data_IF_746656219231
#
_entry.id   IF_746656219231
#
_cell.length_a   1.000
_cell.length_b   1.000
_cell.length_c   1.000
_cell.angle_alpha   90.00
_cell.angle_beta   90.00
_cell.angle_gamma   90.00
#
_symmetry.space_group_name_H-M   'P 1'
#
loop_
_entity.id
_entity.type
_entity.pdbx_description
1 polymer ?
#
# COMPACT_ATOMS: atom_id res chain seq x y z
N UNK A 1 16.13 6.84 9.11
CA UNK A 1 15.28 7.39 8.03
C UNK A 1 14.14 6.61 7.63
N UNK A 2 12.67 7.35 7.41
CA UNK A 2 11.55 6.82 6.94
C UNK A 2 12.08 6.24 5.34
N UNK A 3 12.11 5.01 4.85
CA UNK A 3 12.36 4.70 3.28
C UNK A 3 11.38 5.10 2.71
N UNK A 4 11.35 6.44 1.57
CA UNK A 4 10.78 5.91 0.47
C UNK A 4 11.14 5.75 -0.96
N UNK A 5 10.36 4.93 -1.57
CA UNK A 5 10.21 4.19 -2.59
C UNK A 5 9.58 4.77 -3.52
N UNK A 6 10.51 5.30 -4.88
CA UNK A 6 9.45 5.82 -6.11
C UNK A 6 9.51 4.53 -7.24
N UNK A 7 7.95 4.25 -7.72
CA UNK A 7 7.42 3.16 -8.70
C UNK A 7 6.67 3.84 -9.91
N UNK A 8 7.16 3.64 -11.40
CA UNK A 8 5.84 3.80 -12.07
C UNK A 8 5.48 2.31 -12.30
N UNK A 9 3.94 2.38 -12.39
CA UNK A 9 3.23 1.64 -12.70
C UNK A 9 2.49 1.53 -13.71
N UNK A 10 2.40 0.59 -14.85
CA UNK A 10 1.56 0.39 -16.27
C UNK A 10 0.50 -0.94 -15.69
N UNK A 11 -0.41 0.04 -15.85
CA UNK A 11 -2.29 -1.02 -15.70
C UNK A 11 -1.76 -2.43 -16.86
N UNK A 12 -2.29 -3.62 -16.33
CA UNK A 12 -1.97 -4.44 -17.23
C UNK A 12 -3.18 -4.61 -17.96
N UNK A 13 -4.42 -4.31 -18.00
CA UNK A 13 -5.56 -4.12 -19.02
C UNK A 13 -5.12 -2.95 -20.06
N UNK A 14 -4.61 -2.08 -19.72
CA UNK A 14 -4.43 -0.92 -20.70
C UNK A 14 -2.96 -0.33 -20.80
N UNK A 15 -1.68 -0.52 -20.80
CA UNK A 15 -0.44 0.04 -21.02
C UNK A 15 -0.02 1.20 -20.86
N UNK A 16 -1.05 2.16 -21.68
CA UNK A 16 -0.51 3.21 -22.32
C UNK A 16 -0.96 4.41 -20.81
N UNK A 17 -1.74 3.80 -19.57
CA UNK A 17 -2.09 4.13 -18.50
C UNK A 17 -0.80 3.89 -17.81
N UNK A 18 0.00 4.82 -16.83
CA UNK A 18 1.19 4.67 -16.59
C UNK A 18 0.73 5.54 -15.01
N UNK A 19 0.80 4.97 -14.08
CA UNK A 19 0.80 5.38 -12.44
C UNK A 19 2.21 5.84 -11.88
N UNK A 20 2.44 7.07 -11.06
CA UNK A 20 3.47 7.13 -10.37
C UNK A 20 3.29 6.64 -8.97
N UNK A 21 3.69 5.37 -8.44
CA UNK A 21 3.44 5.40 -6.73
C UNK A 21 4.67 5.97 -6.02
N UNK A 22 4.48 7.38 -5.22
CA UNK A 22 5.41 7.39 -4.37
C UNK A 22 5.16 6.59 -2.78
N UNK A 23 5.88 5.20 -2.72
CA UNK A 23 5.61 4.85 -1.10
C UNK A 23 6.60 5.40 0.14
N UNK A 24 5.80 5.32 1.10
CA UNK A 24 6.91 5.83 2.23
C UNK A 24 6.32 4.90 3.54
N UNK A 25 6.85 4.23 4.18
CA UNK A 25 6.99 3.85 5.64
C UNK A 25 6.47 5.05 6.42
N UNK A 26 4.95 5.32 7.11
CA UNK A 26 4.57 6.24 7.78
C UNK A 26 4.67 5.53 9.27
N UNK A 27 4.53 4.98 9.31
CA UNK A 27 4.87 3.76 10.61
C UNK A 27 5.37 2.56 10.98
N UNK A 28 6.49 2.37 11.16
CA UNK A 28 7.13 1.32 11.40
C UNK A 28 7.15 0.49 12.92
N UNK A 29 7.06 -0.77 12.32
CA UNK A 29 7.26 -1.88 13.52
C UNK A 29 8.00 -1.97 14.09
N UNK A 30 7.99 -1.51 15.50
CA UNK A 30 8.63 -1.45 16.08
C UNK A 30 8.58 -3.05 17.57
N UNK A 31 7.90 -3.22 17.77
CA UNK A 31 7.37 -4.48 18.24
C UNK A 31 5.41 -4.42 18.92
N UNK A 32 5.15 -5.84 18.71
CA UNK A 32 3.96 -6.32 19.38
C UNK A 32 2.67 -6.05 18.20
N UNK A 33 1.82 -5.53 19.13
CA UNK A 33 0.44 -4.91 18.44
C UNK A 33 -0.13 -3.80 17.71
N UNK A 34 1.50 -2.96 17.45
CA UNK A 34 0.90 -1.91 17.37
C UNK A 34 1.16 -1.75 15.48
N UNK A 35 0.96 -2.85 14.72
CA UNK A 35 1.26 -3.28 13.31
C UNK A 35 1.72 -2.34 12.20
N UNK A 36 1.89 -2.17 11.37
CA UNK A 36 2.77 -1.20 10.10
C UNK A 36 2.01 -0.18 9.31
N UNK A 37 2.08 0.43 9.39
CA UNK A 37 1.61 1.59 7.81
C UNK A 37 2.57 2.19 6.76
N UNK A 38 2.02 1.98 5.29
CA UNK A 38 2.61 2.76 4.64
C UNK A 38 1.64 3.28 3.66
N UNK A 39 1.93 5.01 3.84
CA UNK A 39 1.54 5.50 2.93
C UNK A 39 1.89 5.82 1.28
N UNK A 40 0.99 4.95 0.19
CA UNK A 40 1.41 5.24 -1.34
C UNK A 40 0.65 7.00 -1.78
N UNK A 41 1.16 7.90 -1.64
CA UNK A 41 1.08 9.03 -3.54
C UNK A 41 0.91 8.56 -4.64
N UNK A 42 -0.26 8.43 -4.96
CA UNK A 42 -0.85 7.61 -6.37
C UNK A 42 -0.87 8.90 -7.45
N UNK A 43 0.23 9.32 -8.71
CA UNK A 43 0.14 10.30 -9.29
C UNK A 43 -0.13 9.73 -10.83
N UNK A 44 -1.43 10.35 -11.40
CA UNK A 44 -1.19 10.53 -13.25
C UNK A 44 -1.58 11.87 -13.90
N UNK A 45 -1.26 11.56 -14.83
CA UNK A 45 -1.28 13.23 -16.02
C UNK A 45 -2.73 13.78 -15.60
N UNK A 46 -3.98 12.88 -15.70
CA UNK A 46 -5.49 13.09 -16.14
C UNK A 46 -5.85 13.37 -14.86
N UNK A 47 -5.51 12.59 -13.97
CA UNK A 47 -6.52 12.18 -12.80
C UNK A 47 -5.67 12.89 -11.07
N UNK A 48 -7.29 13.51 -10.50
CA UNK A 48 -6.24 13.88 -10.03
C UNK A 48 -5.41 12.92 -8.34
N UNK A 49 -4.35 13.94 -8.19
CA UNK A 49 -3.68 12.43 -7.36
C UNK A 49 -4.34 12.73 -5.83
N UNK A 50 -4.09 10.59 -5.82
CA UNK A 50 -4.91 10.28 -4.55
C UNK A 50 -3.93 9.38 -3.72
N UNK A 51 -4.67 9.17 -2.30
CA UNK A 51 -3.51 8.55 -1.51
C UNK A 51 -3.96 7.15 -1.18
N UNK A 52 -3.22 6.18 -1.29
CA UNK A 52 -3.46 4.48 -0.50
C UNK A 52 -2.87 4.50 0.87
N UNK A 53 -3.02 4.36 2.22
CA UNK A 53 -2.53 4.04 3.07
C UNK A 53 -2.87 2.41 3.62
N UNK A 54 -2.11 2.03 3.28
CA UNK A 54 -1.98 0.51 3.80
C UNK A 54 -1.29 -0.04 5.37
N UNK A 55 -2.19 -0.42 6.08
CA UNK A 55 -2.31 -0.93 7.46
C UNK A 55 -2.06 -2.48 7.59
N UNK A 56 -0.71 -2.94 7.67
CA UNK A 56 -1.22 -4.16 8.22
C UNK A 56 -1.40 -4.23 9.98
N UNK A 57 -2.36 -4.83 10.51
CA UNK A 57 -2.55 -5.05 11.49
C UNK A 57 -2.25 -6.20 12.39
N UNK A 58 -2.14 -5.50 13.71
CA UNK A 58 -0.71 -6.27 14.48
C UNK A 58 -1.20 -7.86 14.54
N UNK A 59 -2.45 -7.97 14.59
CA UNK A 59 -2.57 -9.89 14.07
C UNK A 59 -1.82 -10.00 12.81
N UNK A 60 -1.84 -9.24 11.84
CA UNK A 60 -0.41 -9.77 10.50
C UNK A 60 0.49 -9.75 10.85
N UNK A 61 1.07 -8.92 11.76
CA UNK A 61 2.78 -8.60 12.25
C UNK A 61 3.34 -9.65 12.94
N UNK A 62 2.25 -10.27 13.80
CA UNK A 62 2.83 -11.29 15.01
C UNK A 62 2.49 -12.10 13.78
N UNK A 63 1.83 -12.95 12.73
CA UNK A 63 2.28 -14.15 12.07
C UNK A 63 3.37 -13.88 11.14
N UNK A 64 3.97 -12.95 10.79
CA UNK A 64 4.83 -12.48 10.24
C UNK A 64 6.10 -11.90 11.14
N UNK A 65 6.12 -13.00 12.13
CA UNK A 65 7.83 -12.63 12.43
C UNK A 65 9.22 -12.57 11.75
N UNK A 66 9.27 -12.95 10.13
CA UNK A 66 10.37 -12.56 9.15
C UNK A 66 9.79 -11.10 8.66
N UNK A 67 9.28 -10.38 8.75
CA UNK A 67 8.71 -9.70 7.86
C UNK A 67 9.62 -8.37 7.89
N UNK A 68 10.79 -8.00 7.28
CA UNK A 68 11.07 -6.81 7.59
C UNK A 68 10.70 -5.37 7.08
N UNK A 69 11.08 -4.86 7.29
CA UNK A 69 10.23 -3.17 6.65
C UNK A 69 10.22 -2.98 5.50
N UNK A 70 11.44 -3.52 4.96
CA UNK A 70 11.40 -3.57 3.05
C UNK A 70 10.16 -4.30 2.17
N UNK A 71 9.83 -5.92 3.25
CA UNK A 71 8.78 -6.71 2.57
C UNK A 71 7.56 -6.15 2.97
N UNK A 72 7.62 -5.21 4.03
CA UNK A 72 5.59 -4.45 4.32
C UNK A 72 5.66 -3.61 2.95
N UNK A 73 6.82 -2.67 2.80
CA UNK A 73 6.98 -2.12 1.88
C UNK A 73 6.61 -2.18 0.40
N UNK A 74 7.49 -3.30 -0.02
CA UNK A 74 7.04 -3.87 -0.96
C UNK A 74 5.51 -4.69 -1.19
N UNK A 75 5.32 -5.44 -0.28
CA UNK A 75 3.84 -5.95 0.08
C UNK A 75 2.75 -4.60 -0.29
N UNK A 76 2.68 -3.67 0.11
CA UNK A 76 1.84 -2.10 0.35
C UNK A 76 1.31 -1.83 -1.39
N UNK A 77 2.76 -1.62 -2.20
CA UNK A 77 3.31 -0.80 -3.16
C UNK A 77 2.23 -2.14 -4.06
N UNK A 78 2.81 -3.45 -4.33
CA UNK A 78 1.75 -4.75 -5.03
C UNK A 78 0.26 -4.70 -4.08
N UNK A 79 0.09 -4.54 -3.00
CA UNK A 79 -1.25 -3.72 -3.04
C UNK A 79 -2.07 -2.96 -3.29
N UNK A 80 -1.07 -1.72 -3.55
CA UNK A 80 -1.59 -0.45 -4.28
C UNK A 80 -1.94 -0.92 -5.80
N UNK A 81 -1.19 -1.45 -6.49
CA UNK A 81 -0.81 -1.88 -8.04
C UNK A 81 -2.02 -2.35 -8.04
N UNK A 82 -2.29 -3.42 -7.19
CA UNK A 82 -3.96 -4.30 -7.30
C UNK A 82 -5.18 -3.35 -7.76
N UNK A 83 -5.09 -2.34 -6.83
CA UNK A 83 -5.86 -1.38 -6.08
C UNK A 83 -5.81 -0.43 -7.10
N UNK A 84 -5.26 -0.01 -7.82
CA UNK A 84 -5.20 1.22 -8.83
C UNK A 84 -6.10 0.56 -10.05
N UNK A 85 -5.59 -1.06 -10.40
CA UNK A 85 -6.31 -1.79 -11.46
C UNK A 85 -8.11 -1.58 -11.23
N UNK A 86 -8.91 -1.49 -9.97
CA UNK A 86 -9.54 -1.26 -9.77
C UNK A 86 -10.86 -0.52 -10.64
N UNK A 87 -9.89 0.94 -10.55
CA UNK A 87 -10.47 2.13 -11.24
C UNK A 87 -11.30 3.14 -10.79
N UNK A 88 -11.31 2.68 -9.59
CA UNK A 88 -11.59 3.28 -7.87
C UNK A 88 -10.84 4.05 -7.70
N UNK A 89 -10.08 5.38 -8.12
CA UNK A 89 -8.78 6.36 -7.79
C UNK A 89 -9.56 7.62 -6.99
N UNK A 90 -9.42 7.08 -5.51
CA UNK A 90 -9.48 8.11 -4.87
C UNK A 90 -8.61 7.71 -3.31
N UNK A 91 -9.23 8.69 -2.20
CA UNK A 91 -8.48 8.52 -0.93
C UNK A 91 -8.80 7.24 -0.38
N UNK A 92 -8.00 5.88 -0.11
CA UNK A 92 -8.56 5.17 0.47
C UNK A 92 -7.55 4.37 1.36
N UNK A 93 -8.05 3.68 3.00
CA UNK A 93 -7.48 3.00 3.44
C UNK A 93 -7.71 1.45 3.64
N UNK A 94 -6.64 0.82 3.37
CA UNK A 94 -6.66 -0.33 2.81
C UNK A 94 -6.10 -1.03 3.99
N UNK A 95 -6.74 -2.40 4.53
CA UNK A 95 -6.61 -2.88 5.97
C UNK A 95 -6.20 -3.79 5.60
N UNK A 96 -5.18 -4.58 6.17
CA UNK A 96 -4.53 -6.17 5.82
C UNK A 96 -4.58 -7.00 7.02
N UNK A 97 -5.77 -7.90 7.03
CA UNK A 97 -5.69 -8.70 8.33
C UNK A 97 -5.27 -10.52 8.21
N UNK A 98 -4.93 -11.22 9.53
CA UNK A 98 -4.42 -12.17 8.75
C UNK A 98 -4.73 -13.19 8.25
N UNK A 99 -6.08 -12.93 8.41
CA UNK A 99 -6.40 -14.37 7.99
C UNK A 99 -7.71 -14.27 6.29
N UNK A 100 -7.53 -13.13 6.01
CA UNK A 100 -7.92 -12.45 4.87
C UNK A 100 -6.74 -12.31 3.64
N UNK A 101 -7.01 -13.42 2.86
CA UNK A 101 -5.76 -12.90 1.37
C UNK A 101 -6.41 -11.59 0.86
N UNK A 102 -7.29 -10.95 1.11
CA UNK A 102 -7.99 -9.89 0.74
C UNK A 102 -7.87 -8.96 1.48
N UNK A 103 -7.57 -7.14 1.31
CA UNK A 103 -7.57 -6.01 1.98
C UNK A 103 -9.13 -5.70 2.10
N UNK A 104 -9.51 -5.30 3.21
CA UNK A 104 -10.27 -4.68 3.71
C UNK A 104 -10.25 -2.99 3.31
N UNK A 105 -11.30 -2.30 2.59
CA UNK A 105 -10.80 -0.72 1.88
C UNK A 105 -12.21 -0.15 2.32
N UNK A 106 -11.54 1.15 2.95
CA UNK A 106 -12.01 1.92 3.13
C UNK A 106 -12.27 3.52 2.43
N UNK A 107 -13.03 4.45 2.91
CA UNK A 107 -12.47 6.17 2.40
C UNK A 107 -11.63 6.62 3.39
N UNK A 108 -10.50 7.54 3.33
CA UNK A 108 -10.06 7.85 4.11
C UNK A 108 -10.83 9.50 4.23
#
# INVERSE_FOLDING_TARGET
MSKTVEKQYRLRNDSREVFQIEARVTKEYKSGDEGAEITGTITHPVIKPFKYVVEFGGDFTKTKKNFTPEMYLHTAISIMESQIESKKHVDTRLWVHKDSGLTETSPL
#
